data_IF_272521717358
#
_entry.id   IF_272521717358
#
_cell.length_a   1.000
_cell.length_b   1.000
_cell.length_c   1.000
_cell.angle_alpha   90.00
_cell.angle_beta   90.00
_cell.angle_gamma   90.00
#
_symmetry.space_group_name_H-M   'P 1'
#
loop_
_entity.id
_entity.type
_entity.pdbx_description
1 polymer ?
#
# COMPACT_ATOMS: atom_id res chain seq x y z
N UNK A 1 -4.42 -1.64 -9.65
CA UNK A 1 -3.62 -0.38 -9.46
C UNK A 1 -2.43 -1.35 -8.87
N UNK A 2 -1.12 -1.29 -9.63
CA UNK A 2 -0.17 -2.20 -9.11
C UNK A 2 0.64 -1.36 -8.29
N UNK A 3 0.83 -2.23 -6.94
CA UNK A 3 1.48 -1.47 -5.75
C UNK A 3 2.68 -1.77 -5.74
N UNK A 4 3.36 -2.85 -6.02
CA UNK A 4 5.00 -2.80 -6.62
C UNK A 4 5.83 -1.18 -7.53
N UNK A 5 4.74 -1.03 -8.63
CA UNK A 5 4.60 -0.04 -9.59
C UNK A 5 4.29 1.55 -9.40
N UNK A 6 3.50 1.14 -8.43
CA UNK A 6 2.63 2.81 -7.82
C UNK A 6 4.07 3.47 -7.39
N UNK A 7 3.53 5.08 -7.47
CA UNK A 7 4.31 5.80 -7.17
C UNK A 7 3.72 6.48 -5.90
N UNK A 8 4.31 7.54 -4.53
CA UNK A 8 3.98 7.62 -3.33
C UNK A 8 2.60 8.68 -4.13
N UNK A 9 2.81 9.36 -4.58
CA UNK A 9 1.51 10.38 -4.72
C UNK A 9 0.19 9.17 -5.38
N UNK A 10 0.43 8.41 -6.14
CA UNK A 10 -0.22 7.68 -6.68
C UNK A 10 -1.38 6.86 -5.45
N UNK A 11 -0.29 5.68 -4.64
CA UNK A 11 -0.77 5.90 -3.14
C UNK A 11 -1.39 6.42 -2.44
N UNK A 12 -0.54 7.78 -2.17
CA UNK A 12 -1.94 8.51 -1.29
C UNK A 12 -3.04 9.36 -2.09
N UNK A 13 -3.88 8.69 -3.33
CA UNK A 13 -4.83 8.88 -3.58
C UNK A 13 -5.97 7.95 -3.34
N UNK A 14 -5.63 7.00 -2.21
CA UNK A 14 -6.20 5.75 -2.18
C UNK A 14 -6.78 5.96 -0.91
N UNK A 15 -8.41 5.43 -0.27
CA UNK A 15 -9.43 5.93 0.57
C UNK A 15 -8.53 5.57 1.68
N UNK A 16 -7.99 6.62 2.58
CA UNK A 16 -7.30 6.41 3.93
C UNK A 16 -5.86 6.23 3.95
N UNK A 17 -5.33 6.13 2.64
CA UNK A 17 -3.83 6.32 2.80
C UNK A 17 -3.23 7.84 2.32
N UNK A 18 -2.91 8.81 3.13
CA UNK A 18 -2.10 10.04 3.00
C UNK A 18 -0.66 9.54 2.53
N UNK A 19 0.08 10.38 2.64
CA UNK A 19 1.40 10.54 2.15
C UNK A 19 2.16 9.89 3.56
N UNK A 20 1.93 9.80 4.46
CA UNK A 20 2.71 9.17 5.40
C UNK A 20 3.03 7.85 5.68
N UNK A 21 1.49 7.25 4.86
CA UNK A 21 0.94 6.10 4.74
C UNK A 21 2.05 5.57 3.29
N UNK A 22 1.41 6.10 2.58
CA UNK A 22 2.10 5.84 1.27
C UNK A 22 3.56 6.08 1.21
N UNK A 23 4.23 6.71 1.98
CA UNK A 23 5.77 6.48 2.33
C UNK A 23 6.07 5.02 2.83
N UNK A 24 5.17 5.06 3.63
CA UNK A 24 5.31 3.68 4.61
C UNK A 24 5.08 2.45 3.60
N UNK A 25 4.59 2.42 2.28
CA UNK A 25 4.01 1.37 1.38
C UNK A 25 5.79 1.43 1.13
N UNK A 26 5.69 2.37 0.51
CA UNK A 26 7.07 2.47 -0.28
C UNK A 26 8.49 2.10 0.46
N UNK A 27 8.29 2.48 1.24
CA UNK A 27 9.67 1.85 2.25
C UNK A 27 9.57 0.12 2.70
N UNK A 28 8.18 0.06 3.38
CA UNK A 28 8.10 -1.32 3.33
C UNK A 28 8.89 -1.77 2.20
N UNK A 29 8.48 -1.68 0.42
CA UNK A 29 8.75 -2.89 -0.49
C UNK A 29 10.58 -2.53 -0.63
N UNK A 30 10.60 -1.30 0.01
CA UNK A 30 12.38 -1.26 0.02
C UNK A 30 13.31 -1.83 0.69
N UNK A 31 12.69 -2.21 1.86
CA UNK A 31 13.06 -2.98 2.93
C UNK A 31 12.48 -4.25 2.53
N UNK A 32 11.70 -4.94 2.82
CA UNK A 32 11.28 -6.55 2.73
C UNK A 32 11.42 -7.15 1.18
N UNK A 33 11.27 -6.13 0.20
CA UNK A 33 10.67 -6.08 -1.63
C UNK A 33 9.54 -6.37 -1.29
N UNK A 34 9.11 -6.93 -2.97
CA UNK A 34 8.02 -6.44 -3.53
C UNK A 34 6.81 -7.39 -2.30
N UNK A 35 6.18 -6.87 -2.78
CA UNK A 35 4.67 -7.41 -2.27
C UNK A 35 3.84 -8.66 -3.23
N UNK A 36 3.53 -9.67 -2.64
CA UNK A 36 3.73 -11.32 -3.19
C UNK A 36 1.67 -11.09 -3.33
N UNK A 37 1.20 -10.73 -2.23
CA UNK A 37 0.35 -10.31 -2.21
C UNK A 37 -0.64 -9.22 -1.62
N UNK A 38 -1.86 -8.86 -2.12
CA UNK A 38 -2.31 -7.03 -1.51
C UNK A 38 -2.69 -7.31 0.15
N UNK A 39 -2.68 -8.47 0.42
CA UNK A 39 -2.76 -8.51 2.39
C UNK A 39 -1.46 -7.51 2.88
N UNK A 40 -0.30 -8.01 2.44
CA UNK A 40 0.90 -7.76 2.55
C UNK A 40 0.98 -6.36 3.11
N UNK A 41 0.10 -5.45 2.66
CA UNK A 41 0.14 -4.03 3.53
C UNK A 41 -0.45 -4.20 4.38
N UNK A 42 -1.18 -5.19 5.29
CA UNK A 42 -1.20 -5.49 6.71
C UNK A 42 0.12 -5.09 7.59
N UNK A 43 1.26 -5.49 6.84
CA UNK A 43 2.57 -5.70 7.57
C UNK A 43 3.33 -4.29 7.51
N UNK A 44 2.38 -2.94 6.63
CA UNK A 44 2.86 -1.69 6.79
C UNK A 44 2.34 -1.19 7.94
N UNK A 45 3.51 -0.27 8.53
CA UNK A 45 2.92 0.47 9.54
C UNK A 45 1.67 1.64 9.28
N UNK A 46 0.41 1.63 9.95
CA UNK A 46 -0.26 2.62 9.48
C UNK A 46 -0.67 1.86 8.85
N UNK A 47 -1.00 1.00 8.09
CA UNK A 47 -2.19 0.21 7.25
C UNK A 47 -3.05 -0.84 8.31
N UNK A 48 -4.09 -0.82 7.98
CA UNK A 48 -5.19 -1.94 8.60
C UNK A 48 -5.73 -2.17 8.07
N UNK A 49 -6.63 -3.37 8.32
CA UNK A 49 -7.07 -4.19 7.23
C UNK A 49 -8.63 -3.28 7.02
N UNK A 50 -9.41 -2.67 7.98
CA UNK A 50 -10.01 -1.04 6.98
C UNK A 50 -10.35 -0.53 6.06
N UNK A 51 -8.51 -0.63 5.53
CA UNK A 51 -8.23 0.55 4.67
C UNK A 51 -7.43 -0.38 3.61
N UNK A 52 -7.02 -1.51 4.11
CA UNK A 52 -7.17 -2.72 2.80
C UNK A 52 -8.25 -2.94 2.25
N UNK A 53 -9.31 -3.19 2.72
CA UNK A 53 -10.67 -3.91 2.26
C UNK A 53 -11.32 -2.41 1.58
N UNK A 54 -10.60 -1.43 1.69
CA UNK A 54 -11.82 -0.14 1.16
C UNK A 54 -10.63 -0.29 -0.18
N UNK A 55 -9.39 -0.43 -0.59
CA UNK A 55 -8.92 -0.31 -1.58
C UNK A 55 -8.28 -1.56 -2.28
N UNK A 56 -8.61 -2.81 -1.47
CA UNK A 56 -8.57 -3.92 -1.79
C UNK A 56 -9.23 -4.86 -3.46
N UNK A 57 -10.11 -3.84 -3.80
CA UNK A 57 -10.55 -4.14 -5.11
C UNK A 57 -9.77 -3.26 -6.44
N UNK A 58 -8.85 -2.49 -6.14
CA UNK A 58 -8.25 -1.32 -6.36
C UNK A 58 -6.82 -1.93 -6.72
N UNK A 59 -6.33 -2.68 -6.29
CA UNK A 59 -5.17 -3.21 -6.03
C UNK A 59 -4.69 -4.39 -6.93
N UNK A 60 -3.93 -4.44 -7.24
CA UNK A 60 -3.24 -5.88 -7.91
C UNK A 60 -1.76 -5.64 -7.69
N UNK A 61 -1.17 -6.41 -7.72
CA UNK A 61 0.59 -6.74 -7.66
C UNK A 61 1.68 -6.90 -8.53
#
# INVERSE_FOLDING_TARGET
>A
MDINHADMKTLSLLKGIGMKKAAAIVKYRNENGKFISVEDLLNVTGIGEKILALNKSKLTI
#
